data_IF_469401815669
#
_entry.id   IF_469401815669
#
_cell.length_a   1.000
_cell.length_b   1.000
_cell.length_c   1.000
_cell.angle_alpha   90.00
_cell.angle_beta   90.00
_cell.angle_gamma   90.00
#
_symmetry.space_group_name_H-M   'P 1'
#
loop_
_entity.id
_entity.type
_entity.pdbx_description
1 polymer ?
2 polymer ?
3 water ?
#
# COMPACT_ATOMS: atom_id res chain seq x y z
N UNK A 7 -8.34 31.60 -22.03
CA UNK A 7 -7.38 30.58 -21.69
C UNK A 7 -7.80 29.72 -20.52
N UNK A 8 -8.43 30.33 -19.52
CA UNK A 8 -8.87 29.60 -18.35
C UNK A 8 -10.11 28.76 -18.63
N UNK A 9 -10.96 29.19 -19.57
CA UNK A 9 -12.18 28.43 -19.86
C UNK A 9 -11.86 27.08 -20.47
N UNK A 10 -10.89 27.04 -21.40
CA UNK A 10 -10.51 25.76 -22.00
C UNK A 10 -9.98 24.79 -20.97
N UNK A 11 -9.25 25.30 -19.96
CA UNK A 11 -8.75 24.44 -18.90
C UNK A 11 -9.84 24.06 -17.90
N UNK A 12 -10.76 24.98 -17.62
CA UNK A 12 -11.85 24.68 -16.69
C UNK A 12 -12.80 23.64 -17.28
N UNK A 13 -13.15 23.79 -18.56
CA UNK A 13 -14.05 22.82 -19.19
C UNK A 13 -13.38 21.45 -19.31
N UNK A 14 -12.07 21.43 -19.58
CA UNK A 14 -11.37 20.15 -19.69
C UNK A 14 -11.38 19.40 -18.37
N UNK A 15 -11.17 20.11 -17.25
CA UNK A 15 -11.19 19.46 -15.94
C UNK A 15 -12.58 18.98 -15.58
N UNK A 16 -13.62 19.71 -15.99
CA UNK A 16 -14.99 19.26 -15.72
C UNK A 16 -15.32 18.00 -16.50
N UNK A 17 -14.88 17.92 -17.75
CA UNK A 17 -15.13 16.72 -18.55
C UNK A 17 -14.31 15.54 -18.05
N UNK A 18 -13.12 15.79 -17.48
CA UNK A 18 -12.28 14.70 -17.01
C UNK A 18 -12.85 14.06 -15.76
N UNK A 19 -13.40 14.84 -14.84
CA UNK A 19 -13.98 14.27 -13.63
C UNK A 19 -15.33 13.60 -13.91
N UNK A 20 -15.94 13.90 -15.05
CA UNK A 20 -17.19 13.24 -15.41
C UNK A 20 -16.94 11.88 -16.06
N UNK A 21 -15.94 11.79 -16.93
CA UNK A 21 -15.64 10.54 -17.62
C UNK A 21 -14.98 9.52 -16.70
N UNK A 22 -14.47 9.96 -15.55
CA UNK A 22 -13.89 9.02 -14.59
C UNK A 22 -14.94 8.17 -13.90
N UNK A 23 -16.20 8.61 -13.91
CA UNK A 23 -17.27 7.81 -13.31
C UNK A 23 -17.42 6.46 -14.00
N UNK A 24 -17.02 6.36 -15.26
CA UNK A 24 -17.03 5.08 -15.95
C UNK A 24 -16.00 4.13 -15.37
N UNK A 25 -14.90 4.66 -14.83
CA UNK A 25 -13.83 3.81 -14.32
C UNK A 25 -14.10 3.31 -12.91
N UNK A 26 -15.05 3.90 -12.20
CA UNK A 26 -15.27 3.53 -10.80
C UNK A 26 -15.73 2.09 -10.67
N UNK A 27 -16.78 1.72 -11.39
CA UNK A 27 -17.34 0.37 -11.33
C UNK A 27 -17.81 -0.05 -12.71
N UNK A 28 -16.91 -0.54 -13.56
CA UNK A 28 -17.32 -0.97 -14.90
C UNK A 28 -17.67 -2.46 -14.94
N UNK A 29 -18.93 -2.79 -14.66
CA UNK A 29 -19.44 -4.15 -14.73
C UNK A 29 -20.55 -4.28 -15.76
N UNK A 30 -20.75 -3.26 -16.59
CA UNK A 30 -21.77 -3.24 -17.63
C UNK A 30 -21.17 -2.70 -18.91
N UNK A 31 -21.71 -3.08 -20.07
CA UNK A 31 -21.14 -2.59 -21.34
C UNK A 31 -21.29 -1.08 -21.46
N UNK A 32 -20.18 -0.42 -21.75
CA UNK A 32 -20.18 1.04 -21.88
C UNK A 32 -20.66 1.46 -23.27
N UNK A 33 -20.10 0.84 -24.32
CA UNK A 33 -20.47 1.17 -25.69
C UNK A 33 -20.39 -0.10 -26.53
N UNK A 34 -20.54 0.05 -27.84
CA UNK A 34 -20.56 -1.08 -28.76
C UNK A 34 -19.19 -1.42 -29.33
N UNK A 35 -18.11 -1.00 -28.68
CA UNK A 35 -16.77 -1.30 -29.16
C UNK A 35 -16.37 -2.71 -28.77
N UNK A 36 -15.81 -3.46 -29.72
CA UNK A 36 -15.24 -4.76 -29.43
C UNK A 36 -13.91 -4.59 -28.68
N UNK A 37 -13.29 -5.70 -28.32
CA UNK A 37 -11.99 -5.62 -27.68
C UNK A 37 -10.93 -5.04 -28.62
N UNK A 38 -11.07 -5.29 -29.92
CA UNK A 38 -10.19 -4.65 -30.89
C UNK A 38 -10.55 -3.19 -31.10
N UNK A 39 -11.85 -2.86 -31.04
CA UNK A 39 -12.25 -1.47 -31.11
C UNK A 39 -11.76 -0.66 -29.92
N UNK A 40 -11.62 -1.30 -28.77
CA UNK A 40 -11.12 -0.61 -27.59
C UNK A 40 -9.63 -0.30 -27.73
N UNK A 41 -8.84 -1.29 -28.14
CA UNK A 41 -7.40 -1.07 -28.29
C UNK A 41 -7.11 -0.06 -29.40
N UNK A 42 -7.80 -0.18 -30.53
CA UNK A 42 -7.61 0.78 -31.61
C UNK A 42 -7.93 2.19 -31.16
N UNK A 43 -9.01 2.35 -30.37
CA UNK A 43 -9.32 3.67 -29.83
C UNK A 43 -8.24 4.17 -28.89
N UNK A 44 -7.59 3.26 -28.16
CA UNK A 44 -6.49 3.65 -27.29
C UNK A 44 -5.28 4.09 -28.11
N UNK A 45 -4.99 3.37 -29.19
CA UNK A 45 -3.83 3.73 -30.02
C UNK A 45 -4.04 5.07 -30.70
N UNK A 46 -5.23 5.31 -31.26
CA UNK A 46 -5.47 6.55 -31.97
C UNK A 46 -5.52 7.74 -31.02
N UNK A 47 -6.19 7.59 -29.88
CA UNK A 47 -6.25 8.67 -28.90
C UNK A 47 -4.90 8.95 -28.26
N UNK A 48 -4.00 7.95 -28.23
CA UNK A 48 -2.66 8.19 -27.70
C UNK A 48 -1.85 9.06 -28.65
N UNK A 49 -1.99 8.83 -29.96
CA UNK A 49 -1.31 9.68 -30.93
C UNK A 49 -1.87 11.10 -30.90
N UNK A 50 -3.18 11.23 -30.73
CA UNK A 50 -3.79 12.56 -30.64
C UNK A 50 -3.36 13.26 -29.36
N UNK A 51 -3.31 12.53 -28.24
CA UNK A 51 -2.88 13.12 -26.98
C UNK A 51 -1.42 13.52 -27.03
N UNK A 52 -0.59 12.73 -27.71
CA UNK A 52 0.83 13.05 -27.79
C UNK A 52 1.11 14.38 -28.45
N UNK A 53 0.44 14.63 -29.58
CA UNK A 53 0.61 15.93 -30.25
C UNK A 53 -0.14 17.03 -29.52
N UNK A 54 -1.22 16.70 -28.80
CA UNK A 54 -1.92 17.71 -28.01
C UNK A 54 -1.04 18.18 -26.84
N UNK A 55 -0.38 17.24 -26.15
CA UNK A 55 0.54 17.62 -25.09
C UNK A 55 1.69 18.46 -25.64
N UNK A 56 2.14 18.16 -26.85
CA UNK A 56 3.17 18.97 -27.48
C UNK A 56 2.66 20.39 -27.71
N UNK A 57 1.43 20.54 -28.19
CA UNK A 57 0.88 21.86 -28.41
C UNK A 57 0.59 22.61 -27.12
N UNK A 58 0.31 21.88 -26.04
CA UNK A 58 0.08 22.51 -24.75
C UNK A 58 1.37 23.15 -24.23
N UNK A 59 2.47 22.41 -24.30
CA UNK A 59 3.74 22.92 -23.79
C UNK A 59 4.29 24.05 -24.66
N UNK A 60 4.24 23.89 -25.98
CA UNK A 60 4.83 24.89 -26.86
C UNK A 60 4.05 26.21 -26.83
N UNK A 61 2.72 26.14 -26.88
CA UNK A 61 1.93 27.36 -26.93
C UNK A 61 1.91 28.09 -25.60
N UNK A 62 2.01 27.35 -24.48
CA UNK A 62 2.21 28.01 -23.21
C UNK A 62 3.59 28.66 -23.13
N UNK A 63 4.58 28.04 -23.78
CA UNK A 63 5.92 28.64 -23.82
C UNK A 63 5.94 29.86 -24.72
N UNK A 64 5.25 29.80 -25.85
CA UNK A 64 5.28 30.88 -26.84
C UNK A 64 4.20 31.93 -26.62
N UNK A 65 3.37 31.77 -25.59
CA UNK A 65 2.30 32.73 -25.37
C UNK A 65 1.23 32.73 -26.43
N UNK A 66 1.11 31.66 -27.20
CA UNK A 66 0.10 31.55 -28.26
C UNK A 66 -1.17 30.97 -27.64
N UNK A 67 -1.93 31.83 -26.97
CA UNK A 67 -3.09 31.39 -26.21
C UNK A 67 -4.19 30.75 -27.07
N UNK A 68 -4.56 31.28 -28.25
CA UNK A 68 -5.61 30.60 -29.03
C UNK A 68 -5.26 29.17 -29.39
N UNK A 69 -4.08 28.93 -29.96
CA UNK A 69 -3.65 27.57 -30.24
C UNK A 69 -3.44 26.75 -28.98
N UNK A 70 -3.15 27.41 -27.85
CA UNK A 70 -3.06 26.70 -26.58
C UNK A 70 -4.41 26.14 -26.17
N UNK A 71 -5.47 26.94 -26.30
CA UNK A 71 -6.81 26.44 -26.00
C UNK A 71 -7.22 25.30 -26.91
N UNK A 72 -6.83 25.37 -28.18
CA UNK A 72 -7.11 24.27 -29.09
C UNK A 72 -6.41 22.99 -28.64
N UNK A 73 -5.18 23.11 -28.16
CA UNK A 73 -4.45 21.94 -27.68
C UNK A 73 -5.06 21.39 -26.41
N UNK A 74 -5.54 22.28 -25.52
CA UNK A 74 -6.19 21.83 -24.30
C UNK A 74 -7.47 21.07 -24.62
N UNK A 75 -8.31 21.62 -25.50
CA UNK A 75 -9.55 20.96 -25.86
C UNK A 75 -9.30 19.65 -26.59
N UNK A 76 -8.30 19.62 -27.46
CA UNK A 76 -7.95 18.38 -28.15
C UNK A 76 -7.48 17.32 -27.16
N UNK A 77 -6.69 17.72 -26.15
CA UNK A 77 -6.24 16.77 -25.14
C UNK A 77 -7.42 16.26 -24.32
N UNK A 78 -8.39 17.12 -24.02
CA UNK A 78 -9.56 16.70 -23.25
C UNK A 78 -10.37 15.67 -24.03
N UNK A 79 -10.61 15.93 -25.31
CA UNK A 79 -11.35 14.99 -26.13
C UNK A 79 -10.62 13.66 -26.26
N UNK A 80 -9.29 13.71 -26.35
CA UNK A 80 -8.52 12.47 -26.47
C UNK A 80 -8.59 11.66 -25.18
N UNK A 81 -8.48 12.33 -24.02
CA UNK A 81 -8.50 11.62 -22.75
C UNK A 81 -9.86 11.00 -22.48
N UNK A 82 -10.94 11.62 -22.93
CA UNK A 82 -12.28 11.07 -22.69
C UNK A 82 -12.49 9.79 -23.47
N UNK A 83 -12.22 9.82 -24.79
CA UNK A 83 -12.29 8.59 -25.57
C UNK A 83 -11.26 7.57 -25.16
N UNK A 84 -10.14 8.02 -24.59
CA UNK A 84 -9.13 7.10 -24.08
C UNK A 84 -9.68 6.26 -22.93
N UNK A 85 -10.48 6.89 -22.06
CA UNK A 85 -11.05 6.18 -20.91
C UNK A 85 -12.31 5.41 -21.27
N UNK A 86 -13.09 5.90 -22.26
CA UNK A 86 -14.22 5.11 -22.73
C UNK A 86 -13.77 3.78 -23.31
N UNK A 87 -12.59 3.75 -23.94
CA UNK A 87 -12.06 2.48 -24.43
C UNK A 87 -11.53 1.63 -23.29
N UNK A 88 -10.82 2.25 -22.33
CA UNK A 88 -10.28 1.49 -21.21
C UNK A 88 -11.39 0.96 -20.31
N UNK A 89 -12.46 1.72 -20.14
CA UNK A 89 -13.57 1.25 -19.30
C UNK A 89 -14.27 0.07 -19.94
N UNK A 90 -14.51 0.13 -21.25
CA UNK A 90 -15.13 -1.00 -21.94
C UNK A 90 -14.18 -2.19 -22.00
N UNK A 91 -12.89 -1.93 -22.24
CA UNK A 91 -11.92 -3.03 -22.28
C UNK A 91 -11.79 -3.70 -20.92
N UNK A 92 -11.87 -2.92 -19.83
CA UNK A 92 -11.84 -3.52 -18.51
C UNK A 92 -13.06 -4.38 -18.27
N UNK A 93 -14.23 -3.95 -18.77
CA UNK A 93 -15.42 -4.77 -18.66
C UNK A 93 -15.27 -6.07 -19.44
N UNK A 94 -14.72 -6.00 -20.66
CA UNK A 94 -14.59 -7.20 -21.47
C UNK A 94 -13.56 -8.17 -20.89
N UNK A 95 -12.53 -7.66 -20.21
CA UNK A 95 -11.51 -8.53 -19.66
C UNK A 95 -12.08 -9.41 -18.56
N UNK A 96 -12.74 -8.81 -17.58
CA UNK A 96 -13.30 -9.59 -16.49
C UNK A 96 -14.42 -10.51 -16.93
N UNK A 97 -15.19 -10.09 -17.94
CA UNK A 97 -16.27 -10.93 -18.44
C UNK A 97 -15.73 -12.09 -19.27
N UNK A 98 -14.63 -11.89 -19.98
CA UNK A 98 -14.01 -12.95 -20.78
C UNK A 98 -13.16 -13.91 -19.95
N UNK A 99 -13.20 -13.81 -18.62
CA UNK A 99 -12.43 -14.71 -17.79
C UNK A 99 -13.08 -16.10 -17.77
N UNK A 100 -12.27 -17.16 -17.85
CA UNK A 100 -12.87 -18.51 -17.93
C UNK A 100 -13.71 -18.89 -16.72
N UNK A 101 -13.40 -18.35 -15.55
CA UNK A 101 -14.17 -18.65 -14.34
C UNK A 101 -15.44 -17.83 -14.22
N UNK A 102 -15.71 -16.93 -15.15
CA UNK A 102 -16.95 -16.17 -15.15
C UNK A 102 -18.07 -16.98 -15.79
N UNK A 103 -19.29 -16.48 -15.64
CA UNK A 103 -20.48 -17.08 -16.23
C UNK A 103 -21.28 -15.99 -16.92
N UNK A 104 -21.86 -16.31 -18.08
CA UNK A 104 -22.54 -15.30 -18.87
C UNK A 104 -23.73 -15.91 -19.60
N UNK A 105 -24.83 -15.16 -19.65
CA UNK A 105 -25.97 -15.50 -20.49
C UNK A 105 -25.80 -14.79 -21.82
N UNK A 106 -25.74 -15.55 -22.90
CA UNK A 106 -25.46 -15.00 -24.24
C UNK A 106 -26.77 -14.57 -24.88
N UNK A 107 -26.82 -13.31 -25.31
CA UNK A 107 -28.00 -12.72 -25.92
C UNK A 107 -28.21 -13.27 -27.34
N UNK A 108 -29.43 -13.18 -27.87
CA UNK A 108 -29.65 -13.60 -29.26
C UNK A 108 -28.78 -12.83 -30.25
N UNK A 109 -28.59 -11.53 -30.05
CA UNK A 109 -27.70 -10.76 -30.91
C UNK A 109 -26.25 -11.21 -30.74
N UNK A 110 -25.90 -11.76 -29.58
CA UNK A 110 -24.57 -12.32 -29.39
C UNK A 110 -24.39 -13.62 -30.15
N UNK A 111 -25.41 -14.49 -30.12
CA UNK A 111 -25.33 -15.73 -30.87
C UNK A 111 -25.36 -15.48 -32.37
N UNK A 112 -25.97 -14.36 -32.80
CA UNK A 112 -25.95 -13.99 -34.20
C UNK A 112 -24.61 -13.44 -34.64
N UNK A 113 -23.80 -12.94 -33.70
CA UNK A 113 -22.48 -12.41 -34.02
C UNK A 113 -21.39 -13.47 -34.03
N UNK A 114 -21.54 -14.52 -33.23
CA UNK A 114 -20.58 -15.62 -33.23
C UNK A 114 -20.84 -16.64 -34.34
N UNK A 115 -22.03 -16.61 -34.94
CA UNK A 115 -22.34 -17.57 -35.99
C UNK A 115 -21.44 -17.44 -37.21
N UNK A 116 -21.10 -16.23 -37.70
CA UNK A 116 -20.15 -16.16 -38.83
C UNK A 116 -18.80 -16.77 -38.51
N UNK A 117 -18.42 -16.84 -37.23
CA UNK A 117 -17.17 -17.48 -36.86
C UNK A 117 -17.34 -19.00 -36.82
N UNK A 118 -18.48 -19.47 -36.34
CA UNK A 118 -18.71 -20.91 -36.23
C UNK A 118 -18.87 -21.54 -37.61
N UNK A 119 -19.62 -20.88 -38.49
CA UNK A 119 -19.85 -21.45 -39.83
C UNK A 119 -18.54 -21.52 -40.60
N UNK A 120 -17.72 -20.47 -40.54
CA UNK A 120 -16.46 -20.46 -41.27
C UNK A 120 -15.51 -21.55 -40.77
N UNK A 121 -15.53 -21.83 -39.47
CA UNK A 121 -14.66 -22.86 -38.92
C UNK A 121 -15.15 -24.26 -39.27
N UNK A 122 -16.47 -24.50 -39.16
CA UNK A 122 -17.00 -25.81 -39.49
C UNK A 122 -16.88 -26.10 -40.98
N UNK A 123 -16.92 -25.06 -41.82
CA UNK A 123 -16.68 -25.24 -43.24
C UNK A 123 -15.22 -25.61 -43.51
N UNK A 124 -14.30 -25.04 -42.74
CA UNK A 124 -12.88 -25.33 -42.94
C UNK A 124 -12.56 -26.78 -42.61
N UNK A 125 -13.08 -27.30 -41.50
CA UNK A 125 -12.87 -28.70 -41.16
C UNK A 125 -13.49 -29.62 -42.21
N UNK A 126 -14.68 -29.26 -42.70
CA UNK A 126 -15.33 -30.05 -43.74
C UNK A 126 -14.49 -30.10 -45.01
N UNK A 127 -13.92 -28.95 -45.41
CA UNK A 127 -13.14 -28.92 -46.63
C UNK A 127 -11.76 -29.55 -46.42
N UNK A 128 -11.10 -29.22 -45.31
CA UNK A 128 -9.79 -29.81 -45.04
C UNK A 128 -9.88 -31.32 -44.87
N UNK A 129 -10.99 -31.82 -44.34
CA UNK A 129 -11.19 -33.26 -44.29
C UNK A 129 -11.24 -33.88 -45.67
N UNK A 130 -12.03 -33.28 -46.57
CA UNK A 130 -12.07 -33.75 -47.94
C UNK A 130 -10.75 -33.59 -48.66
N UNK A 131 -9.97 -32.57 -48.29
CA UNK A 131 -8.64 -32.42 -48.87
C UNK A 131 -7.73 -33.57 -48.45
N UNK A 132 -7.77 -33.95 -47.17
CA UNK A 132 -6.96 -35.07 -46.70
C UNK A 132 -7.48 -36.37 -47.30
N UNK A 133 -8.80 -36.52 -47.41
CA UNK A 133 -9.35 -37.71 -48.06
C UNK A 133 -8.88 -37.81 -49.50
N UNK A 134 -8.87 -36.69 -50.22
CA UNK A 134 -8.41 -36.71 -51.61
C UNK A 134 -6.90 -36.94 -51.68
N UNK A 135 -6.13 -36.31 -50.79
CA UNK A 135 -4.68 -36.49 -50.80
C UNK A 135 -4.29 -37.92 -50.43
N UNK A 136 -5.13 -38.61 -49.66
CA UNK A 136 -4.85 -39.99 -49.31
C UNK A 136 -4.80 -40.89 -50.54
N UNK A 137 -5.69 -40.62 -51.50
CA UNK A 137 -5.68 -41.40 -52.74
C UNK A 137 -4.59 -40.92 -53.70
N UNK A 138 -4.34 -39.61 -53.74
CA UNK A 138 -3.28 -39.10 -54.59
C UNK A 138 -1.91 -39.57 -54.13
N UNK A 139 -1.76 -39.83 -52.83
CA UNK A 139 -0.48 -40.36 -52.34
C UNK A 139 -0.23 -41.77 -52.87
N UNK A 140 -1.28 -42.58 -53.00
CA UNK A 140 -1.13 -43.92 -53.56
C UNK A 140 -1.01 -43.86 -55.08
N UNK A 141 -1.89 -43.11 -55.73
CA UNK A 141 -1.90 -42.98 -57.19
C UNK A 141 -2.03 -41.51 -57.56
N UNK A 142 -0.90 -40.82 -57.79
CA UNK A 142 -0.97 -39.42 -58.24
C UNK A 142 -1.41 -39.26 -59.68
N UNK A 143 -1.48 -40.35 -60.45
CA UNK A 143 -1.93 -40.29 -61.85
C UNK A 143 -3.46 -40.23 -61.92
N UNK A 144 -4.00 -39.22 -61.24
CA UNK A 144 -5.45 -39.05 -61.11
C UNK A 144 -5.78 -37.58 -61.35
N UNK A 145 -5.93 -37.17 -62.61
CA UNK A 145 -6.26 -35.76 -62.90
C UNK A 145 -7.54 -35.30 -62.23
N UNK A 146 -8.62 -36.10 -62.23
CA UNK A 146 -9.84 -35.62 -61.54
C UNK A 146 -9.65 -35.32 -60.06
N UNK A 147 -8.87 -36.15 -59.35
CA UNK A 147 -8.71 -35.92 -57.92
C UNK A 147 -7.86 -34.69 -57.63
N UNK A 148 -6.89 -34.39 -58.48
CA UNK A 148 -6.15 -33.13 -58.32
C UNK A 148 -7.07 -31.93 -58.47
N UNK A 149 -8.11 -32.05 -59.29
CA UNK A 149 -9.12 -30.99 -59.36
C UNK A 149 -9.96 -30.94 -58.09
N UNK A 150 -10.27 -32.10 -57.52
CA UNK A 150 -11.00 -32.15 -56.26
C UNK A 150 -10.14 -31.59 -55.13
N UNK A 151 -8.86 -31.96 -55.11
CA UNK A 151 -7.95 -31.40 -54.11
C UNK A 151 -7.86 -29.88 -54.24
N UNK A 152 -7.77 -29.38 -55.46
CA UNK A 152 -7.74 -27.94 -55.68
C UNK A 152 -9.05 -27.28 -55.27
N UNK A 153 -10.17 -27.99 -55.45
CA UNK A 153 -11.46 -27.43 -55.04
C UNK A 153 -11.58 -27.31 -53.54
N UNK A 154 -11.11 -28.31 -52.81
CA UNK A 154 -11.15 -28.24 -51.35
C UNK A 154 -10.18 -27.20 -50.82
N UNK A 155 -9.00 -27.07 -51.45
CA UNK A 155 -8.06 -26.04 -51.04
C UNK A 155 -8.60 -24.65 -51.30
N UNK A 156 -9.49 -24.49 -52.29
CA UNK A 156 -10.12 -23.19 -52.52
C UNK A 156 -11.15 -22.88 -51.45
N UNK A 157 -11.90 -23.89 -51.01
CA UNK A 157 -12.87 -23.67 -49.93
C UNK A 157 -12.17 -23.47 -48.60
N UNK A 158 -11.03 -24.12 -48.38
CA UNK A 158 -10.26 -23.89 -47.16
C UNK A 158 -9.73 -22.46 -47.12
N UNK A 159 -9.18 -21.99 -48.24
CA UNK A 159 -8.64 -20.63 -48.29
C UNK A 159 -9.73 -19.59 -48.06
N UNK A 160 -10.91 -19.80 -48.63
CA UNK A 160 -12.00 -18.85 -48.45
C UNK A 160 -12.55 -18.88 -47.03
N UNK A 161 -12.67 -20.08 -46.44
CA UNK A 161 -13.20 -20.19 -45.09
C UNK A 161 -12.26 -19.57 -44.07
N UNK A 162 -10.96 -19.62 -44.31
CA UNK A 162 -10.00 -19.01 -43.39
C UNK A 162 -10.00 -17.49 -43.53
N UNK A 163 -10.06 -16.99 -44.76
CA UNK A 163 -10.12 -15.54 -44.96
C UNK A 163 -11.39 -14.96 -44.36
N UNK A 164 -12.51 -15.66 -44.49
CA UNK A 164 -13.76 -15.19 -43.91
C UNK A 164 -13.80 -15.36 -42.39
N UNK A 165 -13.01 -16.28 -41.85
CA UNK A 165 -12.95 -16.44 -40.40
C UNK A 165 -12.13 -15.32 -39.76
N UNK A 166 -10.97 -15.00 -40.33
CA UNK A 166 -10.16 -13.91 -39.81
C UNK A 166 -10.89 -12.59 -39.96
N UNK A 167 -11.55 -12.38 -41.10
CA UNK A 167 -12.32 -11.16 -41.31
C UNK A 167 -13.45 -11.03 -40.29
N UNK A 168 -14.03 -12.14 -39.87
CA UNK A 168 -15.11 -12.10 -38.88
C UNK A 168 -14.61 -11.72 -37.49
N UNK A 169 -13.32 -11.91 -37.21
CA UNK A 169 -12.75 -11.64 -35.89
C UNK A 169 -12.11 -10.26 -35.78
N UNK A 170 -11.64 -9.69 -36.89
CA UNK A 170 -10.89 -8.44 -36.83
C UNK A 170 -11.77 -7.23 -36.60
N UNK A 171 -13.06 -7.29 -36.93
CA UNK A 171 -13.95 -6.16 -36.74
C UNK A 171 -14.42 -6.08 -35.30
N UNK B 6 -15.00 -11.51 6.02
CA UNK B 6 -14.16 -12.18 5.01
C UNK B 6 -12.72 -12.37 5.49
N UNK B 7 -12.45 -11.97 6.73
CA UNK B 7 -11.10 -11.98 7.27
C UNK B 7 -10.41 -10.63 7.20
N UNK B 8 -10.96 -9.68 6.46
CA UNK B 8 -10.42 -8.33 6.41
C UNK B 8 -10.82 -7.48 7.61
N UNK B 9 -11.75 -7.97 8.43
CA UNK B 9 -12.24 -7.20 9.57
C UNK B 9 -11.11 -6.88 10.54
N UNK B 10 -10.18 -7.82 10.72
CA UNK B 10 -9.04 -7.56 11.60
C UNK B 10 -8.09 -6.53 10.98
N UNK B 11 -8.01 -6.48 9.66
CA UNK B 11 -7.20 -5.45 9.01
C UNK B 11 -7.86 -4.08 9.13
N UNK B 12 -9.19 -4.03 9.09
CA UNK B 12 -9.88 -2.76 9.27
C UNK B 12 -9.71 -2.24 10.70
N UNK B 13 -9.73 -3.14 11.68
CA UNK B 13 -9.50 -2.74 13.06
C UNK B 13 -8.06 -2.24 13.25
N UNK B 14 -7.11 -2.88 12.56
CA UNK B 14 -5.71 -2.48 12.71
C UNK B 14 -5.47 -1.07 12.18
N UNK B 15 -6.09 -0.74 11.04
CA UNK B 15 -5.92 0.59 10.47
C UNK B 15 -6.54 1.67 11.36
N UNK B 16 -7.62 1.35 12.06
CA UNK B 16 -8.23 2.32 12.96
C UNK B 16 -7.39 2.54 14.20
N UNK B 17 -6.80 1.45 14.74
CA UNK B 17 -5.99 1.59 15.94
C UNK B 17 -4.67 2.30 15.66
N UNK B 18 -4.17 2.21 14.42
CA UNK B 18 -2.88 2.82 14.11
C UNK B 18 -2.98 4.35 14.06
N UNK B 19 -4.08 4.88 13.51
CA UNK B 19 -4.26 6.33 13.46
C UNK B 19 -4.67 6.92 14.79
N UNK B 20 -5.10 6.10 15.75
CA UNK B 20 -5.43 6.59 17.08
C UNK B 20 -4.18 6.73 17.94
N UNK B 21 -3.29 5.74 17.89
CA UNK B 21 -2.05 5.81 18.66
C UNK B 21 -1.09 6.83 18.06
N UNK B 22 -1.27 7.18 16.79
CA UNK B 22 -0.43 8.20 16.16
C UNK B 22 -0.70 9.59 16.75
N UNK B 23 -1.88 9.78 17.35
CA UNK B 23 -2.21 11.07 17.97
C UNK B 23 -1.23 11.42 19.09
N UNK B 24 -0.76 10.42 19.83
CA UNK B 24 0.18 10.68 20.92
C UNK B 24 1.47 11.30 20.40
N UNK B 25 1.87 10.98 19.17
CA UNK B 25 3.12 11.52 18.63
C UNK B 25 3.00 12.98 18.25
N UNK B 26 1.79 13.44 17.92
CA UNK B 26 1.62 14.78 17.37
C UNK B 26 2.03 15.85 18.38
N UNK B 27 1.37 15.88 19.53
CA UNK B 27 1.66 16.87 20.57
C UNK B 27 1.61 16.21 21.93
N UNK B 28 2.75 15.67 22.40
CA UNK B 28 2.75 14.99 23.70
C UNK B 28 3.08 15.95 24.85
N UNK B 29 2.05 16.32 25.61
CA UNK B 29 2.22 17.18 26.78
C UNK B 29 1.75 16.49 28.06
N UNK B 30 1.55 15.18 28.02
CA UNK B 30 1.08 14.41 29.17
C UNK B 30 1.87 13.11 29.25
N UNK B 31 2.06 12.57 30.45
CA UNK B 31 2.79 11.30 30.59
C UNK B 31 1.99 10.15 30.00
N UNK B 32 2.64 9.39 29.11
CA UNK B 32 1.98 8.28 28.45
C UNK B 32 1.90 7.08 29.39
N UNK B 33 3.02 6.71 29.99
CA UNK B 33 3.08 5.57 30.91
C UNK B 33 4.17 5.83 31.93
N UNK B 34 4.47 4.82 32.74
CA UNK B 34 5.48 4.93 33.79
C UNK B 34 6.87 4.49 33.33
N UNK B 35 7.13 4.51 32.03
CA UNK B 35 8.42 4.07 31.52
C UNK B 35 9.45 5.19 31.61
N UNK B 36 10.68 4.81 31.96
CA UNK B 36 11.81 5.73 31.90
C UNK B 36 12.31 5.83 30.46
N UNK B 37 13.32 6.67 30.25
CA UNK B 37 13.89 6.79 28.91
C UNK B 37 14.58 5.50 28.48
N UNK B 38 15.30 4.86 29.41
CA UNK B 38 15.88 3.56 29.11
C UNK B 38 14.81 2.48 29.03
N UNK B 39 13.72 2.63 29.79
CA UNK B 39 12.64 1.66 29.71
C UNK B 39 11.89 1.73 28.40
N UNK B 40 11.79 2.93 27.81
CA UNK B 40 11.14 3.04 26.51
C UNK B 40 11.95 2.35 25.42
N UNK B 41 13.27 2.50 25.45
CA UNK B 41 14.11 1.85 24.46
C UNK B 41 13.97 0.33 24.53
N UNK B 42 13.91 -0.21 25.75
CA UNK B 42 13.71 -1.66 25.90
C UNK B 42 12.36 -2.10 25.31
N UNK B 43 11.32 -1.28 25.50
CA UNK B 43 10.02 -1.62 24.95
C UNK B 43 10.03 -1.62 23.43
N UNK B 44 10.86 -0.75 22.84
CA UNK B 44 10.97 -0.71 21.38
C UNK B 44 11.67 -1.98 20.88
N UNK B 45 12.66 -2.47 21.63
CA UNK B 45 13.37 -3.68 21.22
C UNK B 45 12.45 -4.89 21.20
N UNK B 46 11.67 -5.08 22.27
CA UNK B 46 10.84 -6.28 22.37
C UNK B 46 9.67 -6.22 21.39
N UNK B 47 9.08 -5.04 21.21
CA UNK B 47 8.01 -4.91 20.22
C UNK B 47 8.52 -5.08 18.80
N UNK B 48 9.83 -4.87 18.56
CA UNK B 48 10.37 -5.16 17.25
C UNK B 48 10.43 -6.66 16.99
N UNK B 49 10.83 -7.44 18.01
CA UNK B 49 10.85 -8.89 17.86
C UNK B 49 9.44 -9.44 17.64
N UNK B 50 8.45 -8.88 18.35
CA UNK B 50 7.07 -9.32 18.16
C UNK B 50 6.58 -8.95 16.77
N UNK B 51 6.90 -7.74 16.32
CA UNK B 51 6.49 -7.33 14.97
C UNK B 51 7.20 -8.15 13.90
N UNK B 52 8.47 -8.49 14.13
CA UNK B 52 9.22 -9.24 13.12
C UNK B 52 8.61 -10.60 12.83
N UNK B 53 8.24 -11.33 13.88
CA UNK B 53 7.59 -12.63 13.69
C UNK B 53 6.12 -12.48 13.31
N UNK B 54 5.48 -11.36 13.66
CA UNK B 54 4.12 -11.14 13.20
C UNK B 54 4.07 -10.90 11.70
N UNK B 55 5.02 -10.12 11.18
CA UNK B 55 5.11 -9.93 9.73
C UNK B 55 5.36 -11.27 9.03
N UNK B 56 6.17 -12.13 9.64
CA UNK B 56 6.39 -13.46 9.09
C UNK B 56 5.09 -14.24 8.99
N UNK B 57 4.26 -14.17 10.03
CA UNK B 57 2.97 -14.82 9.98
C UNK B 57 2.00 -14.18 9.00
N UNK B 58 2.15 -12.87 8.77
CA UNK B 58 1.32 -12.19 7.78
C UNK B 58 1.62 -12.71 6.37
N UNK B 59 2.90 -12.85 6.04
CA UNK B 59 3.28 -13.31 4.71
C UNK B 59 2.95 -14.77 4.50
N UNK B 60 3.22 -15.62 5.49
CA UNK B 60 3.03 -17.06 5.32
C UNK B 60 1.56 -17.44 5.24
N UNK B 61 0.73 -16.84 6.10
CA UNK B 61 -0.68 -17.23 6.16
C UNK B 61 -1.49 -16.67 5.01
N UNK B 62 -1.10 -15.52 4.45
CA UNK B 62 -1.76 -15.03 3.25
C UNK B 62 -1.45 -15.93 2.06
N UNK B 63 -0.23 -16.46 1.98
CA UNK B 63 0.14 -17.34 0.89
C UNK B 63 -0.64 -18.65 0.93
N UNK B 64 -0.73 -19.25 2.12
CA UNK B 64 -1.37 -20.55 2.29
C UNK B 64 -2.88 -20.46 2.53
N UNK B 65 -3.44 -19.25 2.54
CA UNK B 65 -4.87 -19.11 2.74
C UNK B 65 -5.37 -19.43 4.13
N UNK B 66 -4.48 -19.52 5.11
CA UNK B 66 -4.87 -19.80 6.49
C UNK B 66 -5.36 -18.49 7.12
N UNK B 67 -6.63 -18.17 6.82
CA UNK B 67 -7.20 -16.90 7.27
C UNK B 67 -7.20 -16.72 8.79
N UNK B 68 -7.53 -17.73 9.62
CA UNK B 68 -7.49 -17.49 11.08
C UNK B 68 -6.12 -17.06 11.58
N UNK B 69 -5.06 -17.81 11.25
CA UNK B 69 -3.73 -17.42 11.69
C UNK B 69 -3.30 -16.09 11.07
N UNK B 70 -3.85 -15.74 9.91
CA UNK B 70 -3.58 -14.43 9.33
C UNK B 70 -4.13 -13.31 10.20
N UNK B 71 -5.36 -13.48 10.71
CA UNK B 71 -5.90 -12.50 11.63
C UNK B 71 -5.14 -12.41 12.94
N UNK B 72 -4.58 -13.54 13.40
CA UNK B 72 -3.75 -13.50 14.59
C UNK B 72 -2.50 -12.66 14.36
N UNK B 73 -1.89 -12.79 13.17
CA UNK B 73 -0.67 -12.05 12.88
C UNK B 73 -0.94 -10.56 12.74
N UNK B 74 -2.09 -10.20 12.16
CA UNK B 74 -2.44 -8.78 12.00
C UNK B 74 -2.63 -8.13 13.36
N UNK B 75 -3.39 -8.78 14.26
CA UNK B 75 -3.63 -8.20 15.58
C UNK B 75 -2.35 -8.17 16.40
N UNK B 76 -1.51 -9.22 16.27
CA UNK B 76 -0.24 -9.22 16.98
C UNK B 76 0.66 -8.09 16.50
N UNK B 77 0.71 -7.87 15.18
CA UNK B 77 1.48 -6.74 14.66
C UNK B 77 0.87 -5.41 15.08
N UNK B 78 -0.47 -5.35 15.11
CA UNK B 78 -1.14 -4.11 15.53
C UNK B 78 -0.84 -3.80 16.99
N UNK B 79 -0.92 -4.81 17.86
CA UNK B 79 -0.59 -4.61 19.27
C UNK B 79 0.87 -4.21 19.42
N UNK B 80 1.76 -4.80 18.61
CA UNK B 80 3.17 -4.44 18.69
C UNK B 80 3.40 -2.99 18.26
N UNK B 81 2.71 -2.55 17.22
CA UNK B 81 2.88 -1.18 16.74
C UNK B 81 2.34 -0.16 17.73
N UNK B 82 1.31 -0.52 18.49
CA UNK B 82 0.75 0.42 19.48
C UNK B 82 1.71 0.62 20.64
N UNK B 83 2.16 -0.48 21.25
CA UNK B 83 3.20 -0.37 22.27
C UNK B 83 4.49 0.20 21.72
N UNK B 84 4.77 -0.04 20.44
CA UNK B 84 5.89 0.60 19.77
C UNK B 84 5.74 2.11 19.80
N UNK B 85 4.52 2.60 19.56
CA UNK B 85 4.26 4.03 19.55
C UNK B 85 4.14 4.60 20.96
N UNK B 86 3.54 3.83 21.88
CA UNK B 86 3.44 4.27 23.26
C UNK B 86 4.82 4.46 23.88
N UNK B 87 5.77 3.59 23.54
CA UNK B 87 7.13 3.75 24.04
C UNK B 87 7.82 4.93 23.37
N UNK B 88 7.65 5.08 22.06
CA UNK B 88 8.28 6.19 21.36
C UNK B 88 7.69 7.52 21.77
N UNK B 89 6.38 7.56 22.03
CA UNK B 89 5.75 8.80 22.46
C UNK B 89 6.23 9.20 23.85
N UNK B 90 6.37 8.24 24.76
CA UNK B 90 6.88 8.54 26.10
C UNK B 90 8.35 8.94 26.04
N UNK B 91 9.14 8.26 25.21
CA UNK B 91 10.55 8.62 25.08
C UNK B 91 10.71 10.03 24.52
N UNK B 92 9.90 10.39 23.53
CA UNK B 92 9.92 11.76 23.02
C UNK B 92 9.38 12.74 24.05
N UNK B 93 8.43 12.30 24.88
CA UNK B 93 7.92 13.16 25.95
C UNK B 93 9.00 13.46 26.98
N UNK B 94 9.77 12.44 27.38
CA UNK B 94 10.80 12.66 28.38
C UNK B 94 11.93 13.55 27.85
N UNK B 95 12.17 13.54 26.54
CA UNK B 95 13.21 14.39 25.97
C UNK B 95 12.85 15.85 26.14
N UNK B 96 11.61 16.23 25.78
CA UNK B 96 11.20 17.61 25.90
C UNK B 96 11.06 18.07 27.33
N UNK B 97 10.64 17.17 28.24
CA UNK B 97 10.51 17.54 29.64
C UNK B 97 11.88 17.75 30.27
N UNK B 98 12.90 17.04 29.80
CA UNK B 98 14.26 17.22 30.30
C UNK B 98 14.84 18.59 29.98
N UNK B 99 14.08 19.45 29.32
CA UNK B 99 14.51 20.82 29.03
C UNK B 99 14.41 21.68 30.29
N UNK B 100 15.38 22.55 30.56
CA UNK B 100 15.33 23.34 31.79
C UNK B 100 14.23 24.39 31.83
N UNK B 101 13.62 24.73 30.69
CA UNK B 101 12.62 25.79 30.66
C UNK B 101 11.19 25.28 30.83
N UNK B 102 11.01 23.99 31.11
CA UNK B 102 9.69 23.43 31.26
C UNK B 102 9.14 23.70 32.66
N UNK B 103 7.88 23.35 32.85
CA UNK B 103 7.19 23.57 34.12
C UNK B 103 6.17 22.46 34.32
N UNK B 104 5.39 22.58 35.40
CA UNK B 104 4.36 21.59 35.72
C UNK B 104 3.41 22.19 36.75
N UNK B 105 2.13 21.85 36.62
CA UNK B 105 1.10 22.31 37.54
C UNK B 105 0.37 21.08 38.08
N UNK B 106 0.42 20.89 39.41
CA UNK B 106 -0.13 19.71 40.06
C UNK B 106 -1.44 20.10 40.75
N UNK B 107 -2.48 19.31 40.52
CA UNK B 107 -3.77 19.55 41.13
C UNK B 107 -3.73 19.22 42.62
N UNK B 108 -4.73 19.68 43.39
CA UNK B 108 -4.73 19.38 44.83
C UNK B 108 -4.66 17.89 45.17
N UNK B 109 -5.36 17.04 44.43
CA UNK B 109 -5.31 15.62 44.72
C UNK B 109 -3.94 15.02 44.40
N UNK B 110 -3.16 15.67 43.55
CA UNK B 110 -1.82 15.20 43.24
C UNK B 110 -0.84 15.50 44.34
N UNK B 111 -0.89 16.72 44.88
CA UNK B 111 0.00 17.08 45.98
C UNK B 111 -0.33 16.31 47.25
N UNK B 112 -1.58 15.89 47.42
CA UNK B 112 -1.93 15.02 48.53
C UNK B 112 -1.27 13.65 48.41
N UNK B 113 -0.89 13.25 47.20
CA UNK B 113 -0.17 12.00 47.00
C UNK B 113 1.34 12.14 47.11
N UNK B 114 1.86 13.37 46.99
CA UNK B 114 3.28 13.63 47.18
C UNK B 114 3.66 13.83 48.65
N UNK B 115 2.72 14.26 49.49
CA UNK B 115 3.03 14.57 50.87
C UNK B 115 3.58 13.37 51.66
N UNK B 116 3.02 12.16 51.56
CA UNK B 116 3.62 11.03 52.30
C UNK B 116 5.08 10.78 51.94
N UNK B 117 5.50 11.13 50.73
CA UNK B 117 6.89 10.97 50.32
C UNK B 117 7.73 12.17 50.72
N UNK B 118 7.20 13.39 50.57
CA UNK B 118 7.98 14.59 50.84
C UNK B 118 8.17 14.77 52.34
N UNK B 119 7.12 14.57 53.13
CA UNK B 119 7.22 14.77 54.58
C UNK B 119 8.21 13.78 55.18
N UNK B 120 8.12 12.51 54.78
CA UNK B 120 9.05 11.51 55.30
C UNK B 120 10.48 11.79 54.87
N UNK B 121 10.66 12.45 53.72
CA UNK B 121 12.01 12.75 53.24
C UNK B 121 12.58 14.00 53.91
N UNK B 122 11.74 15.00 54.17
CA UNK B 122 12.21 16.17 54.92
C UNK B 122 12.52 15.81 56.36
N UNK B 123 11.75 14.88 56.94
CA UNK B 123 11.98 14.47 58.33
C UNK B 123 13.30 13.71 58.48
N UNK B 124 13.60 12.83 57.52
CA UNK B 124 14.83 12.04 57.63
C UNK B 124 16.06 12.92 57.46
N UNK B 125 15.97 14.01 56.70
CA UNK B 125 17.11 14.90 56.56
C UNK B 125 17.31 15.74 57.81
N UNK B 126 16.21 16.21 58.42
CA UNK B 126 16.33 16.90 59.69
C UNK B 126 16.83 15.97 60.79
N UNK B 127 16.44 14.70 60.73
CA UNK B 127 16.89 13.74 61.72
C UNK B 127 18.34 13.35 61.49
N UNK B 128 18.73 13.13 60.24
CA UNK B 128 20.12 12.80 59.94
C UNK B 128 21.05 13.97 60.27
N UNK B 129 20.55 15.20 60.19
CA UNK B 129 21.36 16.33 60.58
C UNK B 129 21.73 16.29 62.05
N UNK B 130 20.74 16.06 62.91
CA UNK B 130 21.01 15.90 64.33
C UNK B 130 21.85 14.68 64.63
N UNK B 131 21.75 13.64 63.80
CA UNK B 131 22.58 12.45 63.99
C UNK B 131 24.05 12.76 63.72
N UNK B 132 24.32 13.57 62.70
CA UNK B 132 25.70 13.94 62.38
C UNK B 132 26.24 14.92 63.40
N UNK B 133 25.42 15.87 63.84
CA UNK B 133 25.86 16.82 64.85
C UNK B 133 26.25 16.11 66.14
N UNK B 134 25.49 15.08 66.53
CA UNK B 134 25.83 14.31 67.71
C UNK B 134 27.12 13.51 67.48
N UNK B 135 27.27 12.90 66.30
CA UNK B 135 28.47 12.14 66.02
C UNK B 135 29.71 13.04 65.96
N UNK B 136 29.52 14.31 65.56
CA UNK B 136 30.65 15.24 65.54
C UNK B 136 31.20 15.48 66.94
N UNK B 137 30.31 15.57 67.94
CA UNK B 137 30.78 15.75 69.30
C UNK B 137 31.33 14.46 69.89
N UNK B 138 30.72 13.32 69.53
CA UNK B 138 31.23 12.03 70.00
C UNK B 138 32.61 11.73 69.44
N UNK B 139 32.95 12.30 68.29
CA UNK B 139 34.29 12.11 67.73
C UNK B 139 35.34 12.76 68.62
N UNK B 140 35.02 13.91 69.21
CA UNK B 140 35.96 14.58 70.12
C UNK B 140 35.99 13.88 71.47
N UNK B 141 34.82 13.60 72.03
CA UNK B 141 34.70 12.95 73.33
C UNK B 141 33.72 11.80 73.23
N UNK B 142 34.20 10.58 72.96
CA UNK B 142 33.31 9.41 72.95
C UNK B 142 32.90 8.94 74.34
N UNK B 143 33.59 9.40 75.39
CA UNK B 143 33.26 9.01 76.75
C UNK B 143 32.17 9.92 77.32
N UNK B 144 31.05 9.95 76.61
CA UNK B 144 29.91 10.80 76.95
C UNK B 144 28.64 10.00 76.78
N UNK B 145 28.22 9.27 77.82
CA UNK B 145 27.02 8.42 77.72
C UNK B 145 25.78 9.19 77.31
N UNK B 146 25.53 10.41 77.83
CA UNK B 146 24.31 11.12 77.41
C UNK B 146 24.22 11.34 75.90
N UNK B 147 25.33 11.66 75.23
CA UNK B 147 25.26 11.91 73.80
C UNK B 147 25.08 10.62 73.01
N UNK B 148 25.58 9.49 73.51
CA UNK B 148 25.29 8.22 72.87
C UNK B 148 23.82 7.87 72.95
N UNK B 149 23.13 8.35 73.99
CA UNK B 149 21.68 8.19 74.05
C UNK B 149 20.99 9.08 73.02
N UNK B 150 21.48 10.30 72.84
CA UNK B 150 20.93 11.19 71.83
C UNK B 150 21.17 10.63 70.44
N UNK B 151 22.36 10.07 70.20
CA UNK B 151 22.65 9.45 68.91
C UNK B 151 21.71 8.30 68.63
N UNK B 152 21.43 7.48 69.65
CA UNK B 152 20.49 6.38 69.48
C UNK B 152 19.08 6.88 69.21
N UNK B 153 18.70 8.02 69.79
CA UNK B 153 17.39 8.58 69.52
C UNK B 153 17.26 9.09 68.09
N UNK B 154 18.32 9.71 67.57
CA UNK B 154 18.30 10.14 66.18
C UNK B 154 18.27 8.97 65.23
N UNK B 155 18.99 7.88 65.56
CA UNK B 155 18.97 6.70 64.71
C UNK B 155 17.59 6.07 64.66
N UNK B 156 16.78 6.24 65.71
CA UNK B 156 15.41 5.74 65.69
C UNK B 156 14.51 6.64 64.87
N UNK B 157 14.72 7.96 64.95
CA UNK B 157 13.94 8.88 64.12
C UNK B 157 14.32 8.73 62.65
N UNK B 158 15.60 8.47 62.37
CA UNK B 158 16.03 8.24 61.00
C UNK B 158 15.44 6.95 60.47
N UNK B 159 15.50 5.88 61.27
CA UNK B 159 14.99 4.58 60.82
C UNK B 159 13.49 4.63 60.59
N UNK B 160 12.75 5.32 61.45
CA UNK B 160 11.30 5.39 61.29
C UNK B 160 10.91 6.24 60.09
N UNK B 161 11.62 7.35 59.86
CA UNK B 161 11.32 8.18 58.71
C UNK B 161 11.65 7.47 57.40
N UNK B 162 12.64 6.58 57.41
CA UNK B 162 12.98 5.83 56.20
C UNK B 162 11.94 4.75 55.93
N UNK B 163 11.52 4.04 56.98
CA UNK B 163 10.52 2.99 56.80
C UNK B 163 9.21 3.55 56.27
N UNK B 164 8.81 4.74 56.74
CA UNK B 164 7.59 5.36 56.26
C UNK B 164 7.75 5.99 54.89
N UNK B 165 8.98 6.31 54.48
CA UNK B 165 9.21 6.83 53.13
C UNK B 165 9.11 5.72 52.10
N UNK B 166 9.74 4.57 52.37
CA UNK B 166 9.65 3.44 51.45
C UNK B 166 8.22 2.92 51.39
N UNK B 167 7.53 2.90 52.52
CA UNK B 167 6.14 2.42 52.55
C UNK B 167 5.23 3.27 51.70
N UNK B 168 5.47 4.59 51.66
CA UNK B 168 4.62 5.47 50.87
C UNK B 168 4.76 5.25 49.37
N UNK B 169 5.87 4.66 48.93
CA UNK B 169 6.10 4.46 47.50
C UNK B 169 5.64 3.09 47.01
N UNK B 170 5.53 2.11 47.90
CA UNK B 170 5.09 0.77 47.51
C UNK B 170 3.59 0.75 47.22
N UNK C 1 10.63 13.69 -30.99
CA UNK C 1 9.28 13.16 -31.17
C UNK C 1 8.79 12.37 -29.97
N UNK C 2 9.70 11.61 -29.34
CA UNK C 2 9.39 10.86 -28.13
C UNK C 2 9.66 11.68 -26.87
N UNK C 3 10.00 12.96 -27.02
CA UNK C 3 10.18 13.89 -25.91
C UNK C 3 10.14 15.29 -26.47
N UNK C 4 9.77 16.24 -25.62
CA UNK C 4 9.70 17.65 -26.00
C UNK C 4 10.42 18.46 -24.94
N UNK C 5 11.42 19.23 -25.36
CA UNK C 5 12.18 20.08 -24.45
C UNK C 5 11.34 21.27 -24.01
N UNK C 6 11.03 21.33 -22.73
CA UNK C 6 10.32 22.46 -22.15
C UNK C 6 11.31 23.51 -21.68
N UNK C 7 10.85 24.72 -21.36
CA UNK C 7 11.77 25.72 -20.80
C UNK C 7 12.42 25.23 -19.52
N UNK C 8 13.61 25.78 -19.25
CA UNK C 8 14.39 25.48 -18.05
C UNK C 8 14.88 24.04 -18.02
N UNK C 9 15.00 23.42 -19.20
CA UNK C 9 15.67 22.13 -19.33
C UNK C 9 14.83 20.93 -18.99
N UNK C 10 13.57 21.10 -18.60
CA UNK C 10 12.74 19.95 -18.29
C UNK C 10 12.18 19.34 -19.57
N UNK C 11 11.79 18.07 -19.49
CA UNK C 11 11.37 17.31 -20.66
C UNK C 11 9.92 16.85 -20.52
N UNK C 12 9.18 16.98 -21.61
CA UNK C 12 7.82 16.44 -21.72
C UNK C 12 7.93 15.00 -22.19
N UNK C 13 7.52 14.06 -21.34
CA UNK C 13 7.69 12.64 -21.62
C UNK C 13 6.67 12.19 -22.65
N UNK C 14 7.16 11.71 -23.80
CA UNK C 14 6.32 11.15 -24.85
C UNK C 14 6.79 9.75 -25.23
N UNK C 15 7.37 9.03 -24.27
CA UNK C 15 7.86 7.68 -24.53
C UNK C 15 6.73 6.70 -24.85
N UNK C 16 5.49 7.03 -24.47
CA UNK C 16 4.37 6.16 -24.80
C UNK C 16 4.08 6.18 -26.30
N UNK C 17 4.45 7.25 -26.99
CA UNK C 17 4.37 7.26 -28.45
C UNK C 17 5.40 6.31 -29.06
N UNK C 18 6.58 6.22 -28.45
CA UNK C 18 7.57 5.23 -28.87
C UNK C 18 7.04 3.82 -28.65
N UNK C 19 6.30 3.61 -27.56
CA UNK C 19 5.71 2.30 -27.30
C UNK C 19 4.66 1.94 -28.35
N UNK C 20 3.92 2.95 -28.84
CA UNK C 20 2.92 2.69 -29.86
C UNK C 20 3.57 2.35 -31.19
N UNK C 21 4.64 3.06 -31.56
CA UNK C 21 5.27 2.84 -32.86
C UNK C 21 5.98 1.49 -32.91
N UNK C 22 6.61 1.08 -31.81
CA UNK C 22 7.27 -0.23 -31.78
C UNK C 22 6.27 -1.36 -31.95
N UNK C 23 5.05 -1.19 -31.41
CA UNK C 23 4.02 -2.21 -31.58
C UNK C 23 3.60 -2.29 -33.05
N UNK C 24 3.26 -1.16 -33.64
CA UNK C 24 2.78 -1.12 -35.02
C UNK C 24 3.94 -1.22 -36.01
N UNK D 1 16.42 -15.19 11.65
CA UNK D 1 16.39 -14.74 10.26
C UNK D 1 16.14 -13.24 10.11
N UNK D 2 16.94 -12.58 9.29
CA UNK D 2 16.80 -11.15 9.04
C UNK D 2 15.98 -10.86 7.79
N UNK D 3 15.31 -11.87 7.24
CA UNK D 3 14.45 -11.69 6.07
C UNK D 3 13.49 -12.88 6.01
N UNK D 4 12.39 -12.69 5.30
CA UNK D 4 11.39 -13.73 5.08
C UNK D 4 11.03 -13.74 3.60
N UNK D 5 11.24 -14.87 2.95
CA UNK D 5 10.94 -15.00 1.53
C UNK D 5 9.44 -15.09 1.31
N UNK D 6 8.89 -14.14 0.58
CA UNK D 6 7.48 -14.14 0.22
C UNK D 6 7.28 -14.85 -1.10
N UNK D 7 6.03 -15.18 -1.46
CA UNK D 7 5.79 -15.79 -2.76
C UNK D 7 6.31 -14.93 -3.91
N UNK D 8 6.59 -15.61 -5.03
CA UNK D 8 7.05 -14.99 -6.27
C UNK D 8 8.41 -14.33 -6.13
N UNK D 9 9.22 -14.76 -5.17
CA UNK D 9 10.60 -14.34 -5.08
C UNK D 9 10.86 -13.02 -4.39
N UNK D 10 9.84 -12.37 -3.85
CA UNK D 10 10.06 -11.13 -3.11
C UNK D 10 10.40 -11.45 -1.65
N UNK D 11 11.02 -10.48 -0.99
CA UNK D 11 11.52 -10.66 0.37
C UNK D 11 10.86 -9.68 1.32
N UNK D 12 10.47 -10.17 2.49
CA UNK D 12 9.97 -9.34 3.57
C UNK D 12 11.15 -8.86 4.40
N UNK D 13 11.39 -7.55 4.41
CA UNK D 13 12.58 -7.00 5.05
C UNK D 13 12.43 -7.03 6.57
N UNK D 14 13.32 -7.74 7.25
CA UNK D 14 13.38 -7.77 8.70
C UNK D 14 14.74 -7.33 9.20
N UNK D 15 15.38 -6.40 8.48
CA UNK D 15 16.71 -5.92 8.85
C UNK D 15 16.69 -5.15 10.17
N UNK D 16 15.53 -4.62 10.56
CA UNK D 16 15.43 -3.97 11.87
C UNK D 16 15.62 -4.96 13.01
N UNK D 17 15.35 -6.25 12.77
CA UNK D 17 15.68 -7.25 13.77
C UNK D 17 17.18 -7.45 13.91
N UNK D 18 17.92 -7.30 12.81
CA UNK D 18 19.38 -7.36 12.88
C UNK D 18 19.93 -6.20 13.70
N UNK D 19 19.31 -5.02 13.58
CA UNK D 19 19.75 -3.88 14.37
C UNK D 19 19.44 -4.08 15.84
N UNK D 20 18.33 -4.76 16.14
CA UNK D 20 17.99 -5.06 17.53
C UNK D 20 18.95 -6.08 18.11
N UNK D 21 19.31 -7.10 17.32
CA UNK D 21 20.21 -8.14 17.84
C UNK D 21 21.63 -7.62 18.04
N UNK D 22 22.08 -6.67 17.20
CA UNK D 22 23.42 -6.13 17.37
C UNK D 22 23.56 -5.38 18.69
N UNK D 23 22.48 -4.76 19.16
CA UNK D 23 22.53 -4.05 20.44
C UNK D 23 22.71 -5.03 21.59
N UNK D 24 21.85 -6.04 21.65
CA UNK D 24 21.88 -7.01 22.74
C UNK D 24 22.98 -8.06 22.51
#
# INVERSE_FOLDING_TARGET
>A
HMGSAPGQKECDNALRQLETVRELLENPVQPINDMSYFGCLDSVMENSKVLGEAMTGISQNAKNGNLPEFGDAIATASKALCGFTEAAAQAAYLVGVSDPNSQAQISPEGRAAMEPIVISAKTMLESAGGLIQTARALAVNPRDPPRWSVLAGHSRTVSDSIKKLITSMRD
>B
HMGSAPGQKECDNALRQLETVRELLENPVQPINDMSYFGCLDSVMENSKVLGEAMTGISQNAKNGNLPEFGDAIATASKALCGFTEAAAQAAYLVGVSDPNSQAQISPEGRAAMEPIVISAKTMLESAGGLIQTARALAVNPRDPPRWSVLAGHSRTVSDSIKKLITSMRD
>C
PYFVETPYGYQLDLDFLKYVDDIQKG
>D
PYFVETPYGYQLDLDFLKYVDDIQKG
#
